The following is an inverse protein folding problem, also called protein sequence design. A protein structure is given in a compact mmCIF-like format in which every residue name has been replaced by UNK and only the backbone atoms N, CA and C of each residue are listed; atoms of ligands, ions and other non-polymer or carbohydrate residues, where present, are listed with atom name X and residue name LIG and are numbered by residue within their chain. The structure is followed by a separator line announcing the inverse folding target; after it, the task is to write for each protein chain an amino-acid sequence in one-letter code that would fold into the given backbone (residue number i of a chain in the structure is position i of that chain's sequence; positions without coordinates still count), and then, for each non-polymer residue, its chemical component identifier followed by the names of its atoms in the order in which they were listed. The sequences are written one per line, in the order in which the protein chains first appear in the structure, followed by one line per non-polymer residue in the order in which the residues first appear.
data_IF_370894014446
#
_entry.id   IF_370894014446
#
_cell.length_a   1.000
_cell.length_b   1.000
_cell.length_c   1.000
_cell.angle_alpha   90.00
_cell.angle_beta   90.00
_cell.angle_gamma   90.00
#
_symmetry.space_group_name_H-M   'P 1'
#
loop_
_entity.id
_entity.type
_entity.pdbx_description
1 polymer ?
#
# COMPACT_ATOMS: atom_id res chain seq x y z
N UNK A 1 -7.29 1.16 18.71
CA UNK A 1 -7.89 -0.07 18.16
C UNK A 1 -8.29 0.82 16.93
N UNK A 2 -7.36 0.33 15.58
CA UNK A 2 -7.90 0.43 14.24
C UNK A 2 -8.81 -0.82 13.84
N UNK A 3 -9.81 -0.40 13.62
CA UNK A 3 -10.83 -1.63 12.74
C UNK A 3 -10.34 -1.02 11.77
N UNK A 4 -10.16 -2.36 10.57
CA UNK A 4 -10.31 -2.18 9.00
C UNK A 4 -11.49 -2.12 8.91
N UNK A 5 -12.35 -1.10 8.78
CA UNK A 5 -13.93 -1.49 7.90
C UNK A 5 -13.62 -1.82 6.53
N UNK A 6 -14.34 -2.37 6.14
CA UNK A 6 -14.52 -2.71 4.83
C UNK A 6 -15.30 -1.55 4.26
N UNK A 7 -15.31 -1.19 3.19
CA UNK A 7 -15.26 0.29 2.28
C UNK A 7 -16.61 -0.20 1.20
N UNK A 8 -17.60 0.66 0.61
CA UNK A 8 -18.56 0.03 -0.17
C UNK A 8 -17.71 0.65 -1.71
N UNK A 9 -18.10 -0.19 -2.02
CA UNK A 9 -16.97 0.35 -3.34
C UNK A 9 -17.64 1.51 -4.27
N UNK A 10 -19.11 1.61 -4.09
CA UNK A 10 -19.38 2.50 -5.50
C UNK A 10 -20.14 4.10 -3.89
N UNK A 11 -20.57 3.91 -3.18
CA UNK A 11 -21.16 4.70 -2.26
C UNK A 11 -19.97 5.24 -1.47
N UNK A 12 -18.79 4.71 -1.25
CA UNK A 12 -17.32 4.93 -0.51
C UNK A 12 -17.74 5.79 0.94
N UNK A 13 -18.13 4.37 1.75
CA UNK A 13 -18.48 4.47 3.07
C UNK A 13 -18.39 3.37 3.66
N UNK A 14 -17.97 3.40 5.17
CA UNK A 14 -17.99 2.78 5.37
C UNK A 14 -19.05 1.53 5.67
N UNK A 15 -18.96 0.36 5.83
CA UNK A 15 -19.83 -0.92 5.84
C UNK A 15 -19.25 -1.62 7.31
N UNK A 16 -20.20 -1.32 8.04
CA UNK A 16 -20.20 -1.62 9.43
C UNK A 16 -21.09 -2.97 9.64
N UNK A 17 -21.08 -4.41 10.23
CA UNK A 17 -22.21 -5.10 10.86
C UNK A 17 -22.49 -5.54 9.10
N UNK A 18 -22.01 -5.47 7.95
CA UNK A 18 -22.83 -5.58 6.94
C UNK A 18 -23.39 -4.65 6.16
N UNK A 19 -23.49 -3.38 6.77
CA UNK A 19 -24.43 -2.39 6.42
C UNK A 19 -23.39 -1.14 6.35
N UNK A 20 -24.25 -0.24 5.26
CA UNK A 20 -23.88 0.87 4.69
C UNK A 20 -24.70 2.00 4.91
N UNK A 21 -24.56 3.39 5.50
CA UNK A 21 -25.60 4.73 5.20
C UNK A 21 -24.93 4.86 3.74
N UNK A 22 -26.10 5.38 2.95
CA UNK A 22 -26.31 5.74 1.84
C UNK A 22 -26.12 7.35 1.77
N UNK A 23 -24.84 8.10 1.43
CA UNK A 23 -24.73 9.39 1.66
C UNK A 23 -25.85 9.96 0.70
N UNK A 24 -26.77 9.58 -0.14
CA UNK A 24 -27.46 10.17 -1.04
C UNK A 24 -28.84 10.45 -0.56
N UNK A 25 -29.29 9.73 0.12
CA UNK A 25 -30.47 9.39 1.12
C UNK A 25 -30.31 9.66 2.37
N UNK A 26 -29.26 9.49 2.97
CA UNK A 26 -29.31 9.04 4.67
C UNK A 26 -29.75 7.41 5.21
N UNK A 27 -30.07 6.92 4.48
CA UNK A 27 -30.64 5.38 4.71
C UNK A 27 -29.73 4.29 5.26
N UNK A 28 -29.85 3.31 5.98
CA UNK A 28 -28.92 2.63 6.25
C UNK A 28 -29.21 1.22 5.19
N UNK A 29 -28.31 0.77 4.20
CA UNK A 29 -28.62 -0.45 3.37
C UNK A 29 -27.71 -1.38 3.96
N UNK A 30 -28.29 -2.38 3.68
CA UNK A 30 -27.31 -3.53 3.56
C UNK A 30 -26.50 -3.68 2.35
N UNK A 31 -25.64 -4.19 2.21
CA UNK A 31 -24.28 -4.47 1.96
C UNK A 31 -24.44 -5.44 0.72
N UNK A 32 -24.57 -5.74 -0.29
CA UNK A 32 -25.07 -7.05 -1.36
C UNK A 32 -24.00 -7.37 -2.01
N UNK A 33 -22.87 -6.60 -1.71
CA UNK A 33 -21.48 -6.51 -2.87
C UNK A 33 -20.66 -7.73 -2.15
N UNK A 34 -19.67 -7.91 -2.34
CA UNK A 34 -18.79 -9.11 -2.60
C UNK A 34 -17.46 -8.43 -2.76
N UNK A 35 -17.47 -6.95 -3.69
CA UNK A 35 -16.07 -6.72 -3.14
C UNK A 35 -16.18 -5.22 -3.06
N UNK A 36 -15.45 -5.69 -1.19
CA UNK A 36 -14.96 -4.44 -0.82
C UNK A 36 -13.76 -4.39 -1.00
N UNK A 37 -13.44 -2.79 -0.28
CA UNK A 37 -11.66 -2.43 0.11
C UNK A 37 -11.77 -2.07 1.24
N UNK A 38 -10.39 -2.28 1.55
CA UNK A 38 -10.49 -1.24 2.82
C UNK A 38 -9.97 -0.44 3.00
N UNK A 39 -11.24 0.83 3.63
CA UNK A 39 -11.19 2.00 3.73
C UNK A 39 -10.08 2.76 4.53
N UNK A 40 -10.17 3.88 4.07
CA UNK A 40 -9.08 4.90 5.11
C UNK A 40 -9.73 4.94 6.76
N UNK A 41 -8.45 4.91 7.05
CA UNK A 41 -7.65 5.79 6.79
C UNK A 41 -6.42 4.93 5.75
N UNK A 42 -6.71 4.83 4.32
CA UNK A 42 -5.61 3.72 3.45
C UNK A 42 -4.78 5.06 2.62
N UNK A 43 -3.56 5.09 2.81
CA UNK A 43 -2.52 5.92 1.81
C UNK A 43 -2.11 5.40 1.10
N UNK A 44 -1.94 5.24 -0.32
CA UNK A 44 -1.53 4.64 -1.38
C UNK A 44 0.12 5.55 -1.72
N UNK A 45 1.36 4.87 -1.25
CA UNK A 45 2.32 6.24 -1.37
C UNK A 45 3.35 5.55 -2.35
N UNK A 46 4.02 6.06 -3.60
CA UNK A 46 4.58 5.81 -4.49
C UNK A 46 6.00 6.53 -4.47
N UNK A 47 6.92 5.78 -4.37
CA UNK A 47 8.66 6.55 -4.42
C UNK A 47 8.95 6.82 -5.88
N UNK A 48 9.74 7.43 -6.53
CA UNK A 48 10.35 7.24 -7.80
C UNK A 48 11.74 8.23 -7.38
N UNK A 49 12.78 7.17 -7.90
CA UNK A 49 13.97 7.67 -7.42
C UNK A 49 14.79 7.88 -8.64
N UNK A 50 15.22 9.35 -8.70
CA UNK A 50 15.40 9.86 -10.04
C UNK A 50 17.53 9.71 -9.95
N UNK A 51 17.83 9.07 -8.85
CA UNK A 51 19.30 8.98 -9.03
C UNK A 51 19.45 7.66 -9.57
N UNK A 52 20.48 8.51 -10.70
CA UNK A 52 20.78 7.25 -11.86
C UNK A 52 21.97 5.92 -11.41
N UNK A 53 22.48 5.89 -10.90
CA UNK A 53 23.69 4.88 -10.60
C UNK A 53 23.06 4.17 -9.42
N UNK A 54 21.41 4.11 -9.14
CA UNK A 54 21.08 3.26 -7.84
C UNK A 54 20.06 1.50 -8.83
N UNK A 55 20.08 0.82 -8.09
CA UNK A 55 19.06 0.39 -8.76
C UNK A 55 17.70 0.27 -8.43
N UNK A 56 17.50 1.19 -7.27
CA UNK A 56 15.94 1.40 -6.78
C UNK A 56 15.59 2.79 -8.28
N UNK A 57 14.27 2.48 -8.45
CA UNK A 57 13.65 3.22 -9.38
C UNK A 57 12.50 4.01 -9.34
N UNK A 58 11.65 2.38 -8.62
CA UNK A 58 10.50 3.46 -7.98
C UNK A 58 9.58 1.83 -7.31
N UNK A 59 8.78 2.30 -6.25
CA UNK A 59 8.40 1.30 -5.60
C UNK A 59 7.02 1.81 -4.52
N UNK A 60 6.20 1.08 -4.35
CA UNK A 60 4.61 2.00 -4.27
C UNK A 60 4.38 1.00 -2.86
N UNK A 61 3.72 1.84 -1.68
CA UNK A 61 2.84 1.20 -0.59
C UNK A 61 1.92 1.47 -0.17
N UNK A 62 0.68 0.64 0.23
CA UNK A 62 -0.26 1.16 0.82
C UNK A 62 -0.31 0.79 2.34
N UNK A 63 -0.84 2.08 2.97
CA UNK A 63 -0.36 2.57 4.26
C UNK A 63 -1.20 2.20 5.18
N UNK A 64 -2.14 1.66 5.96
CA UNK A 64 -2.96 1.72 6.82
C UNK A 64 -3.07 3.01 7.52
N UNK A 65 -2.56 3.69 7.43
CA UNK A 65 -2.07 4.97 8.32
C UNK A 65 -3.05 6.32 7.62
N UNK A 66 -3.43 7.67 8.45
CA UNK A 66 -3.51 9.00 8.09
C UNK A 66 -2.68 9.33 7.18
N UNK A 67 -3.06 10.38 6.59
CA UNK A 67 -1.70 11.16 5.83
C UNK A 67 -0.95 11.85 6.63
N UNK A 68 -0.93 12.60 7.63
CA UNK A 68 -0.32 12.90 8.80
C UNK A 68 1.01 12.05 9.17
N UNK A 69 0.59 10.77 9.40
CA UNK A 69 0.99 9.89 9.89
C UNK A 69 2.14 9.41 9.25
N UNK A 70 1.69 9.35 8.00
CA UNK A 70 2.92 8.80 6.34
C UNK A 70 4.06 10.26 6.76
N UNK A 71 3.39 11.42 6.88
CA UNK A 71 4.26 12.13 6.35
C UNK A 71 5.44 12.52 7.16
N UNK A 72 4.92 11.70 8.97
CA UNK A 72 6.21 11.90 9.94
C UNK A 72 6.65 10.84 9.70
N UNK A 73 6.31 9.60 9.21
CA UNK A 73 7.22 8.62 8.66
C UNK A 73 8.12 8.86 7.39
N UNK A 74 7.83 9.09 6.48
CA UNK A 74 8.33 10.53 5.64
C UNK A 74 9.47 11.22 6.41
N UNK A 75 9.02 12.36 6.62
CA UNK A 75 10.45 13.04 7.43
C UNK A 75 11.30 12.48 8.44
N UNK A 76 11.10 10.80 8.94
CA UNK A 76 11.41 10.03 9.25
C UNK A 76 13.26 9.50 8.62
N UNK A 77 12.83 8.96 7.31
CA UNK A 77 12.87 8.52 6.72
C UNK A 77 14.42 9.64 5.75
N UNK A 78 14.07 10.78 5.57
CA UNK A 78 14.22 11.82 5.41
C UNK A 78 15.91 12.11 6.61
N UNK A 79 15.13 12.55 7.43
CA UNK A 79 16.31 12.14 8.93
C UNK A 79 17.19 11.46 9.32
N UNK A 80 16.80 10.41 8.73
CA UNK A 80 17.69 8.85 8.45
C UNK A 80 18.73 8.35 7.36
N UNK A 81 18.89 9.68 6.46
CA UNK A 81 19.47 9.57 5.34
C UNK A 81 19.21 8.63 4.52
N UNK A 82 17.82 7.69 4.75
CA UNK A 82 17.71 6.90 3.40
C UNK A 82 17.74 7.68 1.91
N UNK A 83 16.80 8.56 2.07
CA UNK A 83 16.65 9.65 0.39
C UNK A 83 16.77 11.02 1.33
N UNK A 84 17.11 11.67 -0.31
CA UNK A 84 16.59 13.02 -0.14
C UNK A 84 15.03 13.37 -0.75
N UNK A 85 14.41 14.06 -0.60
CA UNK A 85 12.56 14.27 -1.08
C UNK A 85 13.61 15.71 -2.05
N UNK A 86 13.43 15.22 -3.45
CA UNK A 86 13.39 16.25 -4.50
C UNK A 86 11.92 16.58 -5.22
N UNK A 87 11.08 16.18 -4.68
CA UNK A 87 9.78 16.75 -5.17
C UNK A 87 8.82 15.81 -4.15
N UNK A 88 7.55 16.57 -3.64
CA UNK A 88 6.11 15.39 -2.99
C UNK A 88 5.40 15.98 -3.66
N UNK A 89 4.50 15.38 -3.84
CA UNK A 89 2.70 15.67 -4.26
C UNK A 89 2.05 14.68 -3.22
N UNK A 90 1.14 15.59 -2.57
CA UNK A 90 0.03 14.56 -2.02
C UNK A 90 -1.21 14.87 -1.59
N UNK A 91 -1.93 14.07 -1.57
CA UNK A 91 -3.49 13.98 -1.66
C UNK A 91 -3.61 13.56 -0.56
N UNK A 92 -5.34 13.25 -0.14
CA UNK A 92 -5.73 12.79 1.51
C UNK A 92 -5.36 11.34 1.26
N UNK A 93 -5.51 10.78 -0.02
CA UNK A 93 -5.28 9.46 0.39
C UNK A 93 -3.93 8.78 -0.81
N UNK A 94 -3.04 9.81 -1.42
CA UNK A 94 -2.06 9.60 -2.58
C UNK A 94 -0.91 10.00 -2.31
N UNK A 95 0.01 9.52 -1.91
CA UNK A 95 1.36 10.10 -1.91
C UNK A 95 2.33 10.18 -3.07
N UNK A 96 2.87 10.92 -4.04
CA UNK A 96 4.02 10.57 -4.86
C UNK A 96 5.31 11.14 -4.56
N UNK A 97 6.07 10.50 -3.79
CA UNK A 97 7.48 11.28 -3.47
C UNK A 97 8.50 10.53 -4.85
N UNK A 98 9.21 12.22 -5.47
CA UNK A 98 10.17 11.61 -6.20
C UNK A 98 11.33 12.01 -5.02
N UNK A 99 12.15 11.14 -4.88
CA UNK A 99 13.70 10.84 -4.18
C UNK A 99 14.66 11.41 -5.28
N UNK A 100 15.97 11.53 -4.11
CA UNK A 100 17.05 11.25 -4.50
C UNK A 100 17.91 10.02 -3.84
N UNK A 101 18.45 8.84 -4.09
CA UNK A 101 19.29 7.95 -3.30
C UNK A 101 20.45 7.14 -4.20
N UNK A 102 21.22 7.10 -3.67
CA UNK A 102 22.48 5.95 -4.23
C UNK A 102 22.04 4.28 -3.42
N UNK A 103 21.03 4.13 -2.37
CA UNK A 103 20.97 3.47 -2.42
C UNK A 103 20.14 2.26 -2.88
N UNK A 104 20.54 0.79 -2.63
CA UNK A 104 19.86 -0.04 -3.58
C UNK A 104 18.48 -0.29 -3.24
N UNK A 105 17.61 -1.20 -3.77
CA UNK A 105 16.22 -1.46 -4.14
C UNK A 105 16.02 -2.12 -3.43
N UNK A 106 16.78 -3.23 -2.67
CA UNK A 106 16.66 -4.13 -1.13
C UNK A 106 16.64 -3.11 -0.15
N UNK A 107 17.59 -2.21 -0.02
CA UNK A 107 18.13 -1.00 1.28
C UNK A 107 16.50 -0.44 1.35
N UNK A 108 16.01 0.32 0.45
CA UNK A 108 15.33 0.71 0.45
C UNK A 108 13.82 0.36 0.64
N UNK A 109 13.32 -0.85 0.13
CA UNK A 109 12.22 -1.66 0.29
C UNK A 109 12.38 -1.98 1.72
N UNK A 110 13.48 -2.67 2.01
CA UNK A 110 13.43 -2.70 3.98
C UNK A 110 13.00 -2.25 4.58
N UNK A 111 13.26 -0.56 4.35
CA UNK A 111 12.82 0.37 5.20
C UNK A 111 11.28 0.49 4.99
N UNK A 112 10.91 0.46 3.42
CA UNK A 112 9.15 0.47 3.65
C UNK A 112 8.83 -0.54 4.36
N UNK A 113 8.78 -1.50 3.86
CA UNK A 113 8.24 -3.15 4.46
C UNK A 113 8.13 -2.39 5.97
N UNK A 114 9.53 -2.43 6.79
CA UNK A 114 9.20 -1.61 8.22
C UNK A 114 8.27 -0.53 8.38
N UNK A 115 8.32 0.57 7.78
CA UNK A 115 7.27 1.53 7.68
C UNK A 115 6.04 1.09 7.26
N UNK A 116 5.44 0.35 6.60
CA UNK A 116 4.33 -0.32 6.61
C UNK A 116 3.80 -1.30 7.76
N UNK A 117 4.95 -2.01 8.37
CA UNK A 117 4.84 -3.04 10.00
C UNK A 117 4.06 -2.26 11.06
N UNK A 118 5.18 -0.69 10.88
CA UNK A 118 4.72 -0.06 12.21
C UNK A 118 3.65 0.51 12.18
N UNK A 119 3.32 1.04 10.85
CA UNK A 119 1.90 1.68 10.60
C UNK A 119 0.90 1.20 10.67
N UNK A 120 0.95 -0.30 10.28
CA UNK A 120 0.11 -1.31 10.63
C UNK A 120 0.00 -2.27 12.03
N UNK A 121 0.92 -1.57 12.62
CA UNK A 121 0.39 -2.25 14.09
C UNK A 121 -0.56 -2.41 15.10
N UNK A 122 -1.05 -1.28 14.92
CA UNK A 122 -2.81 -1.35 15.45
C UNK A 122 -3.60 -2.02 14.40
N UNK A 123 -3.48 -1.95 13.36
CA UNK A 123 -4.49 -2.79 12.51
C UNK A 123 -5.49 -4.28 12.97
N UNK A 124 -6.58 -4.05 13.33
CA UNK A 124 -7.24 -5.51 13.82
C UNK A 124 -7.86 -5.71 12.59
N UNK A 125 -7.45 -6.96 12.04
CA UNK A 125 -8.40 -7.79 10.66
C UNK A 125 -8.94 -8.58 11.19
N UNK A 126 -10.45 -9.04 10.97
CA UNK A 126 -11.57 -9.57 11.58
C UNK A 126 -11.05 -11.02 11.56
N UNK A 127 -11.06 -11.84 12.36
CA UNK A 127 -11.22 -13.20 12.44
C UNK A 127 -11.38 -14.32 11.33
N UNK A 128 -12.89 -13.99 10.46
CA UNK A 128 -13.75 -14.38 9.57
C UNK A 128 -12.57 -13.92 8.37
N UNK A 129 -12.53 -12.52 7.86
CA UNK A 129 -11.69 -12.20 7.23
C UNK A 129 -9.99 -12.73 7.11
N UNK A 130 -9.32 -12.91 7.78
CA UNK A 130 -8.14 -13.63 7.67
C UNK A 130 -8.41 -15.18 7.44
N UNK A 131 -9.51 -15.93 7.79
CA UNK A 131 -10.00 -17.07 7.49
C UNK A 131 -9.93 -17.12 6.09
N UNK A 132 -10.90 -16.47 5.39
CA UNK A 132 -10.97 -16.11 4.06
C UNK A 132 -9.69 -15.44 3.39
N UNK A 133 -9.01 -14.72 3.49
CA UNK A 133 -7.78 -15.29 3.07
C UNK A 133 -6.60 -15.69 3.52
N UNK A 134 -6.44 -16.82 4.14
CA UNK A 134 -5.74 -18.19 4.66
C UNK A 134 -6.34 -18.92 3.52
N UNK A 135 -7.57 -19.28 3.72
CA UNK A 135 -7.97 -20.17 2.08
C UNK A 135 -7.93 -19.96 1.08
N UNK A 136 -7.81 -18.55 0.60
CA UNK A 136 -7.42 -17.88 -0.86
C UNK A 136 -6.09 -17.92 -0.81
N UNK A 137 -5.34 -18.03 0.22
CA UNK A 137 -4.10 -18.34 -0.22
C UNK A 137 -3.61 -20.02 -0.43
N UNK A 138 -4.41 -20.62 0.32
CA UNK A 138 -3.92 -21.86 0.13
C UNK A 138 -4.61 -22.48 -1.15
N UNK A 139 -5.73 -21.94 -1.66
CA UNK A 139 -6.08 -22.23 -3.38
C UNK A 139 -5.16 -21.82 -3.96
N UNK A 140 -4.24 -20.69 -3.74
CA UNK A 140 -3.51 -20.13 -5.38
C UNK A 140 -2.04 -20.83 -4.92
N UNK A 141 -1.78 -21.67 -4.13
CA UNK A 141 -0.64 -22.27 -4.03
C UNK A 141 0.62 -21.11 -3.89
N UNK A 142 2.04 -21.19 -3.22
CA UNK A 142 2.87 -20.81 -2.69
C UNK A 142 3.48 -19.98 -3.96
N UNK A 143 3.06 -19.78 -4.65
CA UNK A 143 3.42 -19.13 -5.76
C UNK A 143 4.58 -17.34 -5.08
N UNK A 144 5.40 -17.94 -4.16
CA UNK A 144 6.51 -16.46 -4.08
C UNK A 144 6.67 -16.14 -5.29
N UNK A 145 6.34 -14.56 -5.83
CA UNK A 145 6.57 -14.59 -7.17
C UNK A 145 8.06 -13.96 -6.54
N UNK A 146 8.93 -14.39 -6.86
CA UNK A 146 10.78 -14.28 -7.11
C UNK A 146 10.20 -13.50 -8.76
N UNK A 147 11.20 -12.33 -8.50
CA UNK A 147 11.07 -11.65 -9.89
C UNK A 147 12.08 -12.40 -10.26
N UNK A 148 11.83 -13.32 -11.27
CA UNK A 148 12.77 -13.89 -12.36
C UNK A 148 12.89 -12.44 -13.62
N UNK A 149 13.65 -11.87 -13.66
CA UNK A 149 14.15 -11.14 -14.75
C UNK A 149 14.66 -12.05 -15.43
N UNK A 150 14.38 -12.26 -16.55
CA UNK A 150 15.06 -12.54 -17.83
C UNK A 150 13.80 -12.16 -19.13
N UNK A 151 14.08 -11.01 -19.45
CA UNK A 151 14.42 -10.70 -20.82
C UNK A 151 15.51 -11.67 -21.95
N UNK A 152 15.27 -12.26 -22.68
CA UNK A 152 16.62 -12.79 -22.94
C UNK A 152 17.21 -12.22 -23.90
N UNK A 153 18.46 -12.91 -24.61
CA UNK A 153 19.27 -11.70 -25.60
C UNK A 153 18.48 -12.06 -27.41
N UNK A 154 17.68 -11.57 -28.18
CA UNK A 154 17.74 -11.79 -29.39
C UNK A 154 19.27 -11.50 -30.49
N UNK A 155 19.70 -12.92 -30.93
CA UNK A 155 19.91 -13.06 -32.34
C UNK A 155 21.38 -13.05 -32.44
N UNK A 156 21.64 -14.12 -32.85
CA UNK A 156 22.69 -14.08 -33.96
C UNK A 156 22.71 -14.61 -35.27
N UNK A 157 22.87 -14.55 -36.21
CA UNK A 157 22.44 -14.62 -37.93
C UNK A 157 23.34 -15.99 -37.64
N UNK A 158 23.04 -16.40 -38.81
CA UNK A 158 23.83 -17.73 -39.46
C UNK A 158 24.65 -17.31 -40.37
#
# INVERSE_FOLDING_TARGET
MRHLTQWHPQHKVPIVDGRFQDPNTGEIQQNTRTDTYLGPPSVHVMWFNVHDSSSFRSIGATLNASINEVFIALADHVKNEVYSIISLNASLYSVTVVCSTGKSQVEVGGVIQDMQRHLSRNVVIPEEELAGLRAWKESMGDNDVAAEDERGPASESS
#
